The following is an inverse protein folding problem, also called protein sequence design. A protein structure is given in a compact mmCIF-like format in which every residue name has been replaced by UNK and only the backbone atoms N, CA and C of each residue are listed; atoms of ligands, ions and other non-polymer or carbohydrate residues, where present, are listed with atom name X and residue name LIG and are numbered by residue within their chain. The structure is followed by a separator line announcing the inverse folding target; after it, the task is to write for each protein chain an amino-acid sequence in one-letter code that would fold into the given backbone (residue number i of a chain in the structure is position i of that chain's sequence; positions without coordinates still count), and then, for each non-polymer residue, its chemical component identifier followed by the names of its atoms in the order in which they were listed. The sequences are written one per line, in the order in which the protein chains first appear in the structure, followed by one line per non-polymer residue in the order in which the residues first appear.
data_IF_047105708246
#
_entry.id   IF_047105708246
#
_cell.length_a   1.000
_cell.length_b   1.000
_cell.length_c   1.000
_cell.angle_alpha   90.00
_cell.angle_beta   90.00
_cell.angle_gamma   90.00
#
_symmetry.space_group_name_H-M   'P 1'
#
loop_
_entity.id
_entity.type
_entity.pdbx_description
1 polymer ?
#
# COMPACT_ATOMS: atom_id res chain seq x y z
N UNK A 1 40.46 27.65 37.84
CA UNK A 1 39.64 27.70 37.17
C UNK A 1 38.84 26.81 36.72
N UNK A 2 37.66 26.43 37.55
CA UNK A 2 36.94 25.19 37.19
C UNK A 2 36.08 25.74 35.72
N UNK A 3 35.97 24.97 35.00
CA UNK A 3 34.62 24.68 34.22
C UNK A 3 34.07 23.77 33.75
N UNK A 4 32.75 23.71 34.52
CA UNK A 4 31.92 22.71 34.67
C UNK A 4 31.41 23.03 33.02
N UNK A 5 31.35 21.34 32.87
CA UNK A 5 30.39 21.18 31.44
C UNK A 5 29.09 20.19 31.96
N UNK A 6 28.17 21.18 31.65
CA UNK A 6 26.59 20.85 31.91
C UNK A 6 25.69 20.15 30.62
N UNK A 7 25.28 19.09 30.69
CA UNK A 7 24.39 19.10 29.67
C UNK A 7 24.21 17.98 28.99
N UNK A 8 24.12 16.65 28.69
CA UNK A 8 24.04 15.82 28.56
C UNK A 8 23.11 14.69 28.76
N UNK A 9 21.96 15.14 29.28
CA UNK A 9 20.78 13.62 30.10
C UNK A 9 19.41 14.31 30.23
N UNK A 10 18.77 13.71 28.96
CA UNK A 10 17.48 14.03 29.39
C UNK A 10 17.08 13.53 27.92
N UNK A 11 17.42 12.73 27.16
CA UNK A 11 16.34 11.86 25.97
C UNK A 11 16.46 10.51 25.79
N UNK A 12 17.09 9.68 26.73
CA UNK A 12 17.16 7.90 27.10
C UNK A 12 16.26 7.71 27.72
N UNK A 13 15.49 8.57 28.57
CA UNK A 13 14.84 7.92 30.24
C UNK A 13 13.20 7.77 29.68
N UNK A 14 12.69 8.18 28.61
CA UNK A 14 11.03 8.34 28.51
C UNK A 14 11.03 6.65 27.52
N UNK A 15 11.41 6.08 26.95
CA UNK A 15 11.25 5.18 26.21
C UNK A 15 11.57 3.79 26.96
N UNK A 16 11.04 3.51 28.49
CA UNK A 16 11.44 2.02 28.73
C UNK A 16 10.40 1.77 29.97
N UNK A 17 9.32 2.72 29.64
CA UNK A 17 8.04 2.45 30.39
C UNK A 17 6.66 2.55 29.20
N UNK A 18 6.35 0.85 28.94
CA UNK A 18 5.49 1.10 28.02
C UNK A 18 5.23 -0.73 27.46
N UNK A 19 6.07 -1.34 27.65
CA UNK A 19 5.84 -2.61 27.64
C UNK A 19 4.73 -3.56 28.43
N UNK A 20 3.55 -3.05 28.66
CA UNK A 20 2.38 -3.91 29.23
C UNK A 20 1.07 -3.48 29.24
N UNK A 21 0.45 -3.11 28.13
CA UNK A 21 -0.64 -2.90 27.52
C UNK A 21 -0.99 -2.77 26.08
N UNK A 22 -1.42 -4.08 25.77
CA UNK A 22 -1.45 -4.14 24.14
C UNK A 22 -3.00 -3.19 23.75
N UNK A 23 -2.68 -2.96 22.67
CA UNK A 23 -3.82 -2.36 21.64
C UNK A 23 -4.48 -1.37 21.94
N UNK A 24 -4.66 -0.60 21.11
CA UNK A 24 -5.29 0.88 20.84
C UNK A 24 -4.49 2.27 20.19
N UNK A 25 -3.24 1.87 20.41
CA UNK A 25 -2.29 2.96 20.55
C UNK A 25 -1.51 3.70 19.33
N UNK A 26 -1.99 2.58 17.88
CA UNK A 26 -1.53 2.57 16.54
C UNK A 26 -1.89 3.85 15.43
N UNK A 27 -3.54 4.51 15.92
CA UNK A 27 -3.39 5.92 15.21
C UNK A 27 -3.36 6.68 16.14
N UNK A 28 -2.86 6.72 17.14
CA UNK A 28 -2.54 7.56 18.19
C UNK A 28 -1.55 8.80 17.51
N UNK A 29 -0.85 8.94 16.89
CA UNK A 29 -0.32 9.70 15.58
C UNK A 29 -1.27 10.76 15.86
N UNK A 30 -2.53 10.84 16.24
CA UNK A 30 -3.82 11.42 15.70
C UNK A 30 -3.88 12.55 17.35
N UNK A 31 -2.54 12.40 17.73
CA UNK A 31 -2.64 13.12 18.90
C UNK A 31 -2.67 14.80 18.34
N UNK A 32 -3.05 15.35 17.66
CA UNK A 32 -2.74 16.85 16.61
C UNK A 32 -4.41 16.89 16.45
N UNK A 33 -4.89 16.02 16.83
CA UNK A 33 -6.60 16.52 16.29
C UNK A 33 -7.36 17.73 17.11
N UNK A 34 -7.38 18.65 17.00
CA UNK A 34 -8.52 19.74 17.15
C UNK A 34 -9.99 19.09 18.11
N UNK A 35 -9.98 19.57 19.43
CA UNK A 35 -11.68 19.14 19.61
C UNK A 35 -12.85 19.82 18.69
N UNK A 36 -13.16 19.33 17.90
CA UNK A 36 -14.73 19.81 16.73
C UNK A 36 -15.90 18.93 17.66
N UNK A 37 -16.45 19.53 17.92
CA UNK A 37 -17.83 19.32 18.76
C UNK A 37 -18.40 18.45 16.96
N UNK A 38 -18.84 17.22 18.02
CA UNK A 38 -19.63 16.53 16.93
C UNK A 38 -21.33 16.83 16.50
N UNK A 39 -21.70 16.92 15.35
CA UNK A 39 -22.54 17.15 15.27
C UNK A 39 -23.40 15.93 13.93
N UNK A 40 -24.93 15.49 14.95
CA UNK A 40 -25.32 14.34 14.58
C UNK A 40 -26.04 14.36 13.16
N UNK A 41 -25.38 13.55 12.25
CA UNK A 41 -26.19 13.59 10.79
C UNK A 41 -27.59 13.12 10.41
N UNK A 42 -28.43 13.50 10.35
CA UNK A 42 -29.49 13.16 10.15
C UNK A 42 -29.69 11.98 9.00
N UNK A 43 -30.33 11.09 8.84
CA UNK A 43 -30.68 9.96 7.83
C UNK A 43 -31.54 11.11 6.65
N UNK A 44 -31.08 10.36 5.70
CA UNK A 44 -31.67 11.24 4.23
C UNK A 44 -31.72 9.96 3.63
N UNK A 45 -32.88 9.69 3.12
CA UNK A 45 -33.87 8.71 1.76
C UNK A 45 -33.09 7.95 0.71
N UNK A 46 -33.50 6.93 0.44
CA UNK A 46 -33.19 6.19 -1.00
C UNK A 46 -33.55 7.14 -2.30
N UNK A 47 -32.50 7.72 -2.24
CA UNK A 47 -32.67 8.46 -4.06
C UNK A 47 -31.06 7.78 -4.76
N UNK A 48 -31.32 7.61 -6.31
CA UNK A 48 -30.04 6.94 -6.94
C UNK A 48 -29.25 8.40 -6.71
N UNK A 49 -28.43 8.43 -5.55
CA UNK A 49 -27.05 9.43 -5.53
C UNK A 49 -25.97 8.76 -6.13
N UNK A 50 -25.44 9.61 -6.87
CA UNK A 50 -24.12 9.59 -7.58
C UNK A 50 -23.24 9.12 -6.63
N UNK A 51 -21.91 8.53 -6.66
CA UNK A 51 -21.08 8.01 -6.20
C UNK A 51 -20.39 9.07 -5.31
N UNK A 52 -19.73 9.32 -4.32
CA UNK A 52 -19.31 10.24 -3.08
C UNK A 52 -17.74 10.58 -3.55
N UNK A 53 -17.54 10.36 -4.28
CA UNK A 53 -16.45 10.78 -5.13
C UNK A 53 -16.26 10.96 -6.62
N UNK A 54 -15.64 11.56 -7.17
CA UNK A 54 -15.69 11.44 -8.95
C UNK A 54 -15.93 10.59 -9.75
N UNK A 55 -17.00 10.57 -10.46
CA UNK A 55 -16.52 9.37 -11.68
C UNK A 55 -16.08 9.51 -12.74
N UNK A 56 -15.77 7.93 -12.90
CA UNK A 56 -14.89 7.60 -13.92
C UNK A 56 -13.20 8.10 -13.74
N UNK A 57 -13.09 7.66 -12.30
CA UNK A 57 -11.96 8.11 -11.96
C UNK A 57 -11.16 6.56 -11.71
N UNK A 58 -12.07 6.00 -11.48
CA UNK A 58 -11.39 4.33 -11.58
C UNK A 58 -11.17 3.46 -12.69
N UNK A 59 -9.91 3.10 -12.80
CA UNK A 59 -9.49 2.19 -13.53
C UNK A 59 -10.26 0.40 -13.04
N UNK A 60 -11.05 0.17 -13.99
CA UNK A 60 -11.63 -1.50 -13.69
C UNK A 60 -11.39 -2.40 -14.77
N UNK A 61 -10.20 -1.61 -15.80
CA UNK A 61 -9.64 -2.62 -17.17
C UNK A 61 -9.72 -3.92 -17.08
N UNK A 62 -8.63 -4.35 -15.89
CA UNK A 62 -8.03 -5.40 -15.17
C UNK A 62 -8.56 -6.08 -14.03
N UNK A 63 -9.94 -5.71 -13.55
CA UNK A 63 -10.58 -6.88 -12.64
C UNK A 63 -11.86 -7.06 -13.46
N UNK A 64 -12.29 -8.28 -12.70
CA UNK A 64 -13.93 -8.42 -12.93
C UNK A 64 -14.81 -7.81 -12.32
N UNK A 65 -15.80 -7.68 -13.50
CA UNK A 65 -16.97 -6.83 -12.66
C UNK A 65 -17.54 -7.35 -11.47
N UNK A 66 -17.58 -8.26 -11.16
CA UNK A 66 -17.52 -8.23 -9.26
C UNK A 66 -16.78 -7.79 -8.76
N UNK A 67 -15.79 -7.86 -8.70
CA UNK A 67 -14.48 -7.30 -7.94
C UNK A 67 -14.76 -5.86 -7.93
N UNK A 68 -15.26 -5.37 -9.22
CA UNK A 68 -15.40 -3.71 -9.48
C UNK A 68 -16.59 -3.02 -8.70
N UNK A 69 -17.60 -4.23 -8.23
CA UNK A 69 -18.76 -4.20 -7.58
C UNK A 69 -18.44 -3.68 -6.06
N UNK A 70 -17.70 -4.95 -5.99
CA UNK A 70 -17.07 -4.95 -4.13
C UNK A 70 -16.41 -3.59 -3.93
N UNK A 71 -15.52 -3.82 -4.89
CA UNK A 71 -14.62 -2.46 -4.26
C UNK A 71 -15.59 -0.79 -4.48
N UNK A 72 -16.09 -0.71 -5.68
CA UNK A 72 -17.36 0.62 -5.43
C UNK A 72 -18.05 0.72 -4.57
N UNK A 73 -18.86 -0.19 -3.48
CA UNK A 73 -19.71 -0.54 -2.34
C UNK A 73 -18.77 -0.09 -1.22
N UNK A 74 -17.87 -0.60 -1.49
CA UNK A 74 -16.59 -0.79 -0.05
C UNK A 74 -16.24 0.90 0.09
N UNK A 75 -15.69 1.33 -1.02
CA UNK A 75 -14.81 3.05 -1.31
C UNK A 75 -16.53 3.74 -1.04
N UNK A 76 -17.48 3.62 -1.48
CA UNK A 76 -18.31 4.25 -1.22
C UNK A 76 -19.19 4.24 0.30
N UNK A 77 -19.39 3.72 1.14
CA UNK A 77 -19.66 3.29 2.58
C UNK A 77 -18.42 3.70 3.02
N UNK A 78 -17.04 3.73 3.13
CA UNK A 78 -15.86 4.80 3.42
C UNK A 78 -16.02 6.61 3.13
N UNK A 79 -16.66 6.42 2.03
CA UNK A 79 -16.46 7.85 1.81
C UNK A 79 -17.93 8.71 2.44
N UNK A 80 -18.56 7.47 2.71
CA UNK A 80 -19.85 8.18 3.10
C UNK A 80 -19.31 8.16 4.70
N UNK A 81 -18.46 7.60 5.52
CA UNK A 81 -18.01 7.41 6.35
C UNK A 81 -19.32 6.47 7.31
N UNK A 82 -19.93 5.28 6.55
CA UNK A 82 -20.90 4.35 7.08
C UNK A 82 -20.36 3.52 7.38
N UNK A 83 -19.82 3.20 8.75
CA UNK A 83 -19.20 2.33 9.57
C UNK A 83 -19.84 1.14 9.62
N UNK A 84 -21.11 0.81 9.30
CA UNK A 84 -21.88 -0.54 9.28
C UNK A 84 -21.62 -1.25 8.12
N UNK A 85 -22.10 0.07 6.97
CA UNK A 85 -22.15 -0.90 5.32
C UNK A 85 -20.33 -1.10 5.14
N UNK A 86 -19.41 -0.57 5.76
CA UNK A 86 -17.52 -0.39 5.26
C UNK A 86 -17.48 -2.18 6.19
N UNK A 87 -18.06 -2.01 7.83
CA UNK A 87 -17.93 -3.25 8.15
C UNK A 87 -18.52 -4.26 7.82
N UNK A 88 -19.23 -4.41 7.10
CA UNK A 88 -19.85 -5.51 6.14
C UNK A 88 -19.53 -6.17 5.17
N UNK A 89 -18.32 -5.59 5.10
CA UNK A 89 -17.18 -6.02 3.46
C UNK A 89 -16.54 -6.60 4.54
N UNK A 90 -15.91 -6.80 5.73
CA UNK A 90 -15.25 -7.84 6.62
C UNK A 90 -15.94 -9.14 6.64
N UNK A 91 -15.06 -10.12 7.01
CA UNK A 91 -15.36 -11.12 7.37
C UNK A 91 -15.40 -11.08 9.50
N UNK A 92 -16.24 -11.53 9.71
CA UNK A 92 -16.54 -11.17 11.63
C UNK A 92 -15.19 -12.50 11.73
N UNK A 93 -15.19 -13.50 11.76
CA UNK A 93 -14.39 -15.06 11.62
C UNK A 93 -12.78 -14.73 11.31
N UNK A 94 -12.47 -14.23 10.56
CA UNK A 94 -11.02 -14.19 10.29
C UNK A 94 -10.63 -12.83 9.55
N UNK A 95 -10.68 -11.92 9.84
CA UNK A 95 -10.12 -10.71 9.62
C UNK A 95 -8.65 -10.08 9.86
N UNK A 96 -7.72 -9.53 9.10
CA UNK A 96 -6.73 -9.43 9.32
C UNK A 96 -6.49 -7.75 8.76
N UNK A 97 -6.02 -7.41 9.42
CA UNK A 97 -5.71 -6.08 8.51
C UNK A 97 -4.09 -5.52 8.87
N UNK A 98 -3.50 -5.00 8.03
CA UNK A 98 -2.01 -4.52 8.46
C UNK A 98 -2.14 -2.94 7.69
N UNK A 99 -1.14 -2.15 8.21
CA UNK A 99 -0.68 -0.65 7.51
C UNK A 99 0.85 -1.14 7.79
N UNK A 100 1.60 -1.74 6.81
CA UNK A 100 2.73 -1.88 6.48
C UNK A 100 3.59 -0.68 6.81
N UNK A 101 3.41 0.21 6.79
CA UNK A 101 4.14 1.54 6.74
C UNK A 101 4.13 2.35 8.31
N UNK A 102 3.12 1.77 8.72
CA UNK A 102 3.21 2.39 10.06
C UNK A 102 3.76 1.25 11.12
N UNK A 103 3.26 0.03 10.64
CA UNK A 103 3.72 -1.15 11.66
C UNK A 103 2.54 -1.58 12.28
N UNK A 104 1.64 -1.44 11.92
CA UNK A 104 0.30 -1.94 12.84
C UNK A 104 -0.55 -3.36 12.40
N UNK A 105 -0.93 -3.54 13.09
CA UNK A 105 -1.76 -5.07 13.02
C UNK A 105 -2.92 -4.70 13.62
N UNK A 106 -3.86 -5.51 13.07
CA UNK A 106 -5.47 -5.30 13.82
C UNK A 106 -6.30 -6.35 13.37
N UNK A 107 -5.86 -7.43 14.09
CA UNK A 107 -5.87 -9.05 14.01
C UNK A 107 -7.28 -9.35 14.24
N UNK A 108 -8.28 -8.38 14.08
CA UNK A 108 -9.45 -9.30 14.32
C UNK A 108 -10.36 -8.23 13.24
N UNK A 109 -12.18 -8.40 13.39
CA UNK A 109 -13.36 -7.56 13.28
C UNK A 109 -13.09 -6.94 14.10
N UNK A 110 -13.23 -6.60 15.45
CA UNK A 110 -13.50 -5.85 16.22
C UNK A 110 -12.52 -4.49 16.00
N UNK A 111 -10.81 -4.95 15.88
CA UNK A 111 -9.79 -4.01 15.99
C UNK A 111 -10.12 -2.80 15.19
N UNK A 112 -10.10 -3.66 13.97
CA UNK A 112 -10.93 -3.28 12.30
C UNK A 112 -11.58 -2.10 12.63
N UNK A 113 -13.09 -2.25 13.30
CA UNK A 113 -14.54 -1.87 13.48
C UNK A 113 -14.10 -0.49 14.33
N UNK A 114 -13.03 -0.97 15.67
CA UNK A 114 -13.25 0.24 16.56
C UNK A 114 -11.95 1.54 15.73
N UNK A 115 -11.08 1.03 15.07
CA UNK A 115 -10.22 1.64 14.18
C UNK A 115 -10.80 2.71 12.95
N UNK A 116 -11.77 2.11 12.01
CA UNK A 116 -12.16 2.55 11.69
C UNK A 116 -13.43 3.67 12.56
N UNK A 117 -14.24 3.03 13.35
CA UNK A 117 -14.86 4.28 13.98
C UNK A 117 -14.15 5.46 14.75
N UNK A 118 -13.49 5.61 15.08
CA UNK A 118 -12.54 6.29 15.66
C UNK A 118 -11.43 7.23 14.43
N UNK A 119 -11.37 6.99 13.38
CA UNK A 119 -11.40 7.46 12.03
C UNK A 119 -12.10 8.10 11.97
N UNK A 120 -13.50 7.86 11.12
CA UNK A 120 -14.57 8.31 11.01
C UNK A 120 -15.23 9.53 12.04
N UNK A 121 -15.53 9.45 12.89
CA UNK A 121 -15.29 10.66 14.39
C UNK A 121 -14.95 11.43 14.28
N UNK A 122 -13.02 11.38 13.62
CA UNK A 122 -12.60 12.64 13.70
C UNK A 122 -12.34 13.30 11.79
N UNK A 123 -12.92 12.48 11.26
CA UNK A 123 -12.54 12.83 9.63
C UNK A 123 -13.57 13.65 9.36
N UNK A 124 -13.60 14.98 8.84
CA UNK A 124 -14.37 16.02 8.57
C UNK A 124 -15.39 15.12 7.32
N UNK A 125 -16.50 15.70 7.04
CA UNK A 125 -17.13 14.97 5.97
C UNK A 125 -17.05 15.51 4.71
N UNK A 126 -16.35 16.32 4.28
CA UNK A 126 -15.69 16.38 3.19
C UNK A 126 -14.19 15.26 2.82
N UNK A 127 -13.53 14.85 3.78
CA UNK A 127 -13.32 13.61 3.52
C UNK A 127 -13.45 12.70 3.22
N UNK A 128 -12.70 12.36 1.95
CA UNK A 128 -13.43 10.79 1.34
C UNK A 128 -12.22 9.87 0.66
N UNK A 129 -12.50 8.51 0.49
CA UNK A 129 -11.42 7.55 0.02
C UNK A 129 -12.02 7.09 -1.50
N UNK A 130 -11.47 7.03 -2.23
CA UNK A 130 -11.83 6.05 -3.73
C UNK A 130 -10.29 5.57 -4.47
N UNK A 131 -10.99 4.28 -5.09
CA UNK A 131 -9.84 3.45 -6.31
C UNK A 131 -9.28 4.41 -7.09
N UNK A 132 -8.43 4.15 -7.71
CA UNK A 132 -7.93 4.96 -8.73
C UNK A 132 -7.73 3.49 -9.95
N UNK A 133 -7.05 2.43 -8.92
CA UNK A 133 -6.99 1.14 -9.71
C UNK A 133 -7.40 0.06 -9.39
N UNK A 134 -8.53 -0.85 -9.79
CA UNK A 134 -8.35 -2.43 -9.16
C UNK A 134 -7.83 -3.51 -10.13
N UNK A 135 -6.84 -4.49 -9.80
CA UNK A 135 -6.43 -5.60 -10.49
C UNK A 135 -6.38 -6.75 -10.39
N UNK A 136 -7.28 -7.43 -10.50
CA UNK A 136 -7.64 -9.10 -10.12
C UNK A 136 -9.24 -9.55 -9.52
N UNK A 137 -9.33 -10.04 -8.93
CA UNK A 137 -10.89 -10.99 -8.71
C UNK A 137 -11.61 -10.68 -7.44
N UNK A 138 -12.72 -11.51 -7.59
CA UNK A 138 -13.21 -11.85 -6.23
C UNK A 138 -12.75 -12.82 -5.33
N UNK A 139 -11.33 -13.32 -5.31
CA UNK A 139 -10.67 -14.34 -4.20
C UNK A 139 -9.62 -13.37 -4.19
N UNK A 140 -9.04 -12.54 -4.71
CA UNK A 140 -8.19 -11.47 -4.16
C UNK A 140 -7.57 -10.23 -5.38
N UNK A 141 -7.56 -9.41 -4.98
CA UNK A 141 -7.33 -7.98 -5.95
C UNK A 141 -5.97 -6.64 -5.57
N UNK A 142 -5.00 -6.42 -6.01
CA UNK A 142 -4.43 -5.08 -5.51
C UNK A 142 -5.14 -3.99 -5.97
N UNK A 143 -5.33 -3.40 -5.09
CA UNK A 143 -5.94 -2.01 -5.04
C UNK A 143 -5.16 -0.78 -4.77
N UNK A 144 -5.21 -0.13 -5.94
CA UNK A 144 -4.57 1.32 -5.77
C UNK A 144 -5.75 2.19 -5.45
N UNK A 145 -5.65 3.36 -4.18
CA UNK A 145 -6.49 3.92 -3.80
C UNK A 145 -5.90 5.45 -3.42
N UNK A 146 -6.89 6.32 -2.90
CA UNK A 146 -6.43 7.58 -2.76
C UNK A 146 -7.46 7.73 -1.30
N UNK A 147 -6.77 8.00 0.19
CA UNK A 147 -7.28 9.19 0.55
C UNK A 147 -7.12 10.48 0.94
N UNK A 148 -8.31 11.38 0.86
CA UNK A 148 -7.88 12.96 0.30
C UNK A 148 -7.22 13.04 1.95
N UNK A 149 -7.13 14.74 2.08
CA UNK A 149 -6.56 15.22 2.79
C UNK A 149 -7.31 15.14 4.28
N UNK A 150 -6.95 14.79 5.21
CA UNK A 150 -7.70 15.10 6.63
C UNK A 150 -8.53 13.51 6.46
N UNK A 151 -8.63 12.61 6.03
CA UNK A 151 -9.28 11.29 6.23
C UNK A 151 -8.17 10.51 7.20
N UNK A 152 -7.63 10.24 6.56
CA UNK A 152 -6.36 9.84 8.33
C UNK A 152 -5.00 10.29 8.44
N UNK A 153 -5.08 11.45 7.45
CA UNK A 153 -3.64 12.35 7.84
C UNK A 153 -3.79 13.34 7.14
N UNK A 154 -3.22 14.54 7.14
CA UNK A 154 -3.12 16.02 6.97
C UNK A 154 -3.09 16.06 5.44
N UNK A 155 -2.26 15.46 4.81
CA UNK A 155 -2.03 15.60 3.26
C UNK A 155 -2.58 14.22 3.10
N UNK A 156 -2.45 13.89 1.09
CA UNK A 156 -3.41 13.25 0.07
C UNK A 156 -2.95 12.19 0.55
N UNK A 157 -3.36 10.80 0.74
CA UNK A 157 -2.62 9.87 0.87
C UNK A 157 -2.90 8.54 -0.48
N UNK A 158 -1.91 8.17 -0.93
CA UNK A 158 -2.06 7.41 -1.66
C UNK A 158 -1.45 5.80 -1.67
N UNK A 159 -2.30 5.02 -1.89
CA UNK A 159 -1.69 3.70 -1.11
C UNK A 159 -2.14 2.68 -2.23
N UNK A 160 -1.22 1.33 -2.35
CA UNK A 160 -1.46 0.34 -3.01
C UNK A 160 -1.60 -0.99 -1.73
N UNK A 161 -3.45 -1.73 -2.18
CA UNK A 161 -3.00 -2.01 -0.97
C UNK A 161 -3.33 -4.04 -1.46
N UNK A 162 -2.91 -4.90 -0.91
CA UNK A 162 -3.00 -6.50 -1.28
C UNK A 162 -4.39 -6.35 -0.63
N UNK A 163 -5.35 -7.07 -1.08
CA UNK A 163 -6.91 -7.48 -0.52
C UNK A 163 -6.76 -8.74 -0.93
N UNK A 164 -7.25 -10.01 0.17
CA UNK A 164 -8.08 -11.18 -0.05
C UNK A 164 -9.24 -11.65 0.77
N UNK A 165 -9.62 -12.29 -0.41
CA UNK A 165 -11.54 -12.25 0.11
C UNK A 165 -11.24 -13.79 0.89
N UNK A 166 -12.71 -14.29 1.21
CA UNK A 166 -13.21 -15.70 1.62
C UNK A 166 -14.25 -16.09 0.77
N UNK A 167 -14.62 -17.21 0.74
CA UNK A 167 -15.57 -17.88 0.03
C UNK A 167 -16.59 -17.27 -0.29
N UNK A 168 -17.57 -16.69 0.85
CA UNK A 168 -18.15 -15.27 1.09
C UNK A 168 -18.13 -14.28 0.62
N UNK A 169 -16.58 -13.44 -0.52
CA UNK A 169 -16.09 -12.48 -0.74
C UNK A 169 -16.12 -11.21 0.20
N UNK A 170 -16.19 -12.08 1.67
CA UNK A 170 -15.61 -11.03 2.95
C UNK A 170 -14.19 -11.14 2.46
N UNK A 171 -13.53 -9.78 3.60
CA UNK A 171 -11.90 -9.74 3.40
C UNK A 171 -11.34 -10.37 4.65
N UNK A 172 -10.44 -10.96 4.41
CA UNK A 172 -10.24 -11.68 5.27
C UNK A 172 -9.04 -10.92 5.66
N UNK A 173 -7.91 -10.52 4.78
CA UNK A 173 -6.67 -9.72 4.43
C UNK A 173 -6.49 -8.61 4.17
N UNK A 174 -6.19 -7.33 4.48
CA UNK A 174 -6.06 -6.25 3.79
C UNK A 174 -4.64 -5.56 4.29
N UNK A 175 -3.62 -5.27 3.54
CA UNK A 175 -2.36 -4.71 3.50
C UNK A 175 -2.34 -3.56 3.10
N UNK A 176 -1.94 -2.35 3.74
CA UNK A 176 -2.02 -1.19 2.97
C UNK A 176 0.03 -1.04 2.85
N UNK A 177 0.06 -0.17 1.65
CA UNK A 177 1.33 0.05 1.42
C UNK A 177 1.47 1.67 0.99
N UNK A 178 2.09 2.46 1.83
CA UNK A 178 2.36 4.29 0.99
C UNK A 178 3.35 4.37 1.30
N UNK A 179 3.64 5.68 0.85
CA UNK A 179 4.98 6.28 1.11
C UNK A 179 5.14 7.39 2.12
N UNK A 180 5.46 7.13 3.47
CA UNK A 180 5.34 7.96 4.06
C UNK A 180 5.88 9.71 3.87
N UNK A 181 7.22 9.77 3.06
CA UNK A 181 7.69 10.55 2.68
C UNK A 181 6.60 11.53 1.69
N UNK A 182 5.81 11.32 1.15
CA UNK A 182 4.27 12.06 0.24
C UNK A 182 3.50 12.46 1.29
N UNK A 183 2.79 11.54 2.52
CA UNK A 183 2.54 11.48 3.36
C UNK A 183 3.00 12.39 4.39
N UNK A 184 4.33 13.10 4.36
CA UNK A 184 5.06 14.39 5.53
C UNK A 184 5.04 13.47 6.48
N UNK A 185 4.97 11.92 6.61
CA UNK A 185 5.19 11.10 8.00
C UNK A 185 5.93 10.44 7.67
N UNK A 186 7.38 10.84 9.09
CA UNK A 186 8.24 10.08 9.05
C UNK A 186 8.13 8.72 9.83
N UNK A 187 8.17 7.91 9.40
CA UNK A 187 8.30 6.57 10.11
C UNK A 187 9.39 6.39 10.87
N UNK A 188 9.20 5.88 12.00
CA UNK A 188 10.81 5.32 12.52
C UNK A 188 10.61 3.69 13.06
N UNK A 189 9.70 3.39 12.97
CA UNK A 189 9.68 2.03 12.86
C UNK A 189 10.55 1.18 11.99
N UNK A 190 11.22 0.57 12.38
CA UNK A 190 12.38 -0.29 11.35
C UNK A 190 11.91 -1.83 11.12
N UNK A 191 10.41 -1.99 11.82
CA UNK A 191 10.15 -3.62 11.47
C UNK A 191 8.14 -2.92 11.12
N UNK A 192 8.24 -2.75 10.16
CA UNK A 192 6.26 -2.10 10.12
C UNK A 192 5.33 -3.67 9.74
N UNK A 193 6.01 -5.21 9.79
CA UNK A 193 5.08 -6.16 9.49
C UNK A 193 5.78 -7.05 11.08
N UNK A 194 4.23 -7.35 11.44
CA UNK A 194 4.48 -8.21 12.83
C UNK A 194 4.91 -9.50 12.37
N UNK A 195 6.10 -9.93 12.94
CA UNK A 195 7.10 -11.11 12.80
C UNK A 195 6.56 -12.41 13.18
N UNK A 196 5.45 -12.65 13.22
CA UNK A 196 4.69 -13.62 13.36
C UNK A 196 3.78 -13.67 12.17
N UNK A 197 3.00 -12.93 11.46
CA UNK A 197 2.46 -12.46 10.83
C UNK A 197 2.76 -13.52 9.58
N UNK A 198 1.83 -14.88 9.33
CA UNK A 198 1.72 -15.87 8.20
C UNK A 198 0.30 -15.52 6.95
N UNK A 199 0.59 -15.63 6.71
CA UNK A 199 -0.33 -15.52 5.28
C UNK A 199 -1.33 -17.43 5.33
N UNK A 200 -2.73 -16.56 5.58
CA UNK A 200 -3.64 -18.47 5.87
C UNK A 200 -3.62 -18.79 4.63
N UNK A 201 -3.84 -17.91 3.42
CA UNK A 201 -4.63 -18.06 2.18
C UNK A 201 -4.10 -17.39 1.04
N UNK A 202 -3.62 -18.05 -0.07
CA UNK A 202 -3.43 -17.57 -1.15
C UNK A 202 -4.29 -17.86 -2.08
N UNK A 203 -5.48 -16.93 -2.76
CA UNK A 203 -6.26 -16.96 -3.79
C UNK A 203 -5.85 -16.18 -4.93
N UNK A 204 -4.43 -16.40 -5.63
CA UNK A 204 -4.11 -15.71 -6.35
C UNK A 204 -4.22 -16.69 -7.38
N UNK A 205 -4.51 -16.47 -9.29
CA UNK A 205 -5.00 -16.96 -9.84
C UNK A 205 -3.42 -17.85 -10.65
N UNK A 206 -3.15 -18.76 -10.83
CA UNK A 206 -1.76 -19.91 -11.25
C UNK A 206 -1.30 -18.40 -12.51
N UNK A 207 -1.86 -17.98 -13.04
CA UNK A 207 -1.09 -17.31 -13.75
C UNK A 207 -0.54 -16.36 -13.44
N UNK A 208 -0.77 -15.09 -12.77
CA UNK A 208 -0.46 -14.45 -11.93
C UNK A 208 0.40 -14.72 -11.17
N UNK A 209 0.60 -15.90 -10.24
CA UNK A 209 1.51 -16.13 -9.03
C UNK A 209 2.67 -16.45 -10.63
N UNK A 210 2.36 -17.29 -11.64
CA UNK A 210 3.64 -17.84 -11.99
C UNK A 210 4.47 -16.08 -12.87
N UNK A 211 3.76 -15.16 -13.39
CA UNK A 211 4.47 -14.02 -13.82
C UNK A 211 5.05 -13.49 -12.92
N UNK A 212 4.34 -12.94 -11.47
CA UNK A 212 5.17 -12.46 -10.78
C UNK A 212 6.42 -13.21 -9.86
N UNK A 213 5.82 -14.19 -9.78
CA UNK A 213 7.42 -15.36 -9.47
C UNK A 213 8.36 -15.10 -9.89
N UNK A 214 7.86 -15.04 -11.51
CA UNK A 214 9.22 -15.19 -12.45
C UNK A 214 10.09 -13.84 -12.45
N UNK A 215 8.72 -12.57 -12.43
CA UNK A 215 9.73 -11.15 -12.09
C UNK A 215 10.26 -11.29 -11.32
N UNK A 216 9.97 -11.57 -9.98
CA UNK A 216 10.60 -11.71 -8.63
C UNK A 216 11.93 -12.04 -8.77
N UNK A 217 12.11 -13.25 -9.31
CA UNK A 217 13.05 -14.13 -9.38
C UNK A 217 14.07 -13.32 -10.39
N UNK A 218 14.13 -12.39 -11.36
CA UNK A 218 14.48 -11.40 -12.54
C UNK A 218 14.70 -10.59 -11.35
N UNK A 219 14.37 -10.09 -11.00
CA UNK A 219 14.77 -8.35 -9.81
C UNK A 219 15.94 -9.36 -8.88
N UNK A 220 15.18 -10.28 -8.30
CA UNK A 220 16.07 -11.33 -7.29
C UNK A 220 17.55 -11.46 -7.81
N UNK A 221 17.81 -11.68 -8.87
CA UNK A 221 18.96 -12.03 -9.66
C UNK A 221 19.90 -11.16 -10.28
N UNK A 222 19.19 -9.44 -10.26
CA UNK A 222 19.71 -8.43 -10.94
C UNK A 222 19.56 -8.57 -12.41
N UNK A 223 18.97 -9.64 -13.34
CA UNK A 223 18.93 -10.07 -14.33
C UNK A 223 17.59 -9.30 -15.17
N UNK A 224 17.57 -7.71 -15.51
CA UNK A 224 16.86 -6.78 -16.43
C UNK A 224 16.62 -7.17 -17.59
N UNK A 225 17.03 -8.51 -18.25
CA UNK A 225 16.91 -8.94 -19.43
C UNK A 225 15.75 -9.59 -19.55
N UNK A 226 16.01 -10.58 -18.16
CA UNK A 226 14.99 -11.35 -17.72
C UNK A 226 12.98 -10.91 -17.52
N UNK A 227 13.52 -9.69 -16.58
CA UNK A 227 12.59 -9.54 -15.94
C UNK A 227 12.13 -8.40 -17.19
N UNK A 228 12.68 -8.03 -18.36
CA UNK A 228 12.34 -7.27 -19.30
C UNK A 228 11.24 -8.22 -20.30
N UNK A 229 12.06 -9.08 -20.73
CA UNK A 229 11.39 -10.37 -21.18
C UNK A 229 9.38 -10.96 -21.17
N UNK A 230 9.09 -10.64 -19.41
CA UNK A 230 7.99 -10.89 -19.48
C UNK A 230 6.87 -9.43 -19.50
N UNK A 231 7.70 -8.74 -19.81
CA UNK A 231 7.02 -7.09 -20.75
C UNK A 231 6.64 -6.77 -21.93
N UNK A 232 5.28 -6.09 -21.96
CA UNK A 232 4.86 -6.29 -23.18
C UNK A 232 5.84 -4.80 -23.95
N UNK A 233 5.73 -4.82 -25.21
CA UNK A 233 6.73 -3.49 -25.91
C UNK A 233 6.26 -2.14 -24.89
N UNK A 234 5.28 -1.98 -24.95
CA UNK A 234 4.32 -0.66 -24.21
C UNK A 234 4.68 0.08 -22.80
N UNK A 235 4.86 -1.38 -22.18
CA UNK A 235 4.98 -1.41 -20.89
C UNK A 235 5.02 -0.01 -19.93
N UNK A 236 4.45 0.23 -19.24
CA UNK A 236 4.31 1.10 -18.01
C UNK A 236 5.03 0.68 -16.77
N UNK A 237 6.14 1.36 -16.08
CA UNK A 237 7.02 1.30 -15.12
C UNK A 237 6.44 2.06 -14.58
N UNK A 238 5.65 1.95 -13.07
CA UNK A 238 5.85 3.37 -12.34
C UNK A 238 6.17 3.10 -10.75
N UNK A 239 7.13 3.78 -9.89
CA UNK A 239 7.29 3.34 -9.00
C UNK A 239 6.50 4.56 -8.39
N UNK A 240 6.21 4.65 -7.45
CA UNK A 240 4.87 5.23 -6.27
C UNK A 240 5.57 6.31 -5.05
N UNK A 241 6.91 5.69 -5.10
CA UNK A 241 7.69 5.86 -3.67
C UNK A 241 8.17 7.03 -4.44
N UNK A 242 9.47 6.64 -5.78
CA UNK A 242 10.46 7.35 -6.07
C UNK A 242 9.43 8.58 -6.77
N UNK A 243 7.90 8.19 -6.91
CA UNK A 243 7.54 9.27 -7.91
C UNK A 243 7.90 9.49 -9.55
N UNK A 244 8.49 8.66 -9.88
CA UNK A 244 9.29 8.09 -11.61
C UNK A 244 8.14 7.29 -12.59
N UNK A 245 8.23 7.41 -13.65
CA UNK A 245 7.59 6.83 -14.59
C UNK A 245 8.48 6.29 -15.58
N UNK A 246 8.87 5.47 -15.85
CA UNK A 246 9.10 4.92 -17.11
C UNK A 246 8.55 4.27 -18.51
N UNK A 247 8.43 4.23 -19.83
CA UNK A 247 7.14 3.86 -20.86
C UNK A 247 8.63 3.23 -21.61
N UNK A 248 7.80 1.97 -22.26
CA UNK A 248 7.88 1.29 -23.37
C UNK A 248 9.34 0.11 -23.26
N UNK A 249 9.35 -0.61 -23.15
CA UNK A 249 10.30 -2.07 -23.44
C UNK A 249 11.91 -1.72 -23.24
N UNK A 250 11.96 -0.99 -23.86
CA UNK A 250 13.26 -0.35 -24.24
C UNK A 250 13.54 0.85 -23.01
N UNK A 251 12.95 1.33 -22.76
CA UNK A 251 13.74 2.27 -21.97
C UNK A 251 13.50 1.43 -20.36
N UNK A 252 12.74 0.52 -20.15
CA UNK A 252 12.94 -0.32 -18.97
C UNK A 252 13.76 -1.54 -18.88
N UNK A 253 14.53 -1.66 -20.20
CA UNK A 253 15.53 -2.62 -19.90
C UNK A 253 16.43 -1.47 -19.56
N UNK A 254 16.88 -0.36 -20.20
CA UNK A 254 17.85 0.87 -19.54
C UNK A 254 17.76 1.23 -18.39
N UNK A 255 15.90 1.36 -17.61
CA UNK A 255 16.30 1.91 -16.05
C UNK A 255 16.60 0.68 -15.57
N UNK A 256 16.26 -0.68 -15.83
CA UNK A 256 16.53 -1.81 -15.03
C UNK A 256 18.02 -2.07 -14.80
N UNK A 257 18.73 -2.21 -16.02
CA UNK A 257 19.88 -2.14 -15.81
C UNK A 257 20.42 -1.41 -14.91
N UNK A 258 20.26 -0.22 -14.67
CA UNK A 258 20.90 0.90 -13.65
C UNK A 258 20.11 0.48 -12.31
N UNK A 259 18.96 0.64 -12.49
CA UNK A 259 18.82 0.50 -11.09
C UNK A 259 18.08 -0.73 -10.12
N UNK A 260 18.16 -1.80 -10.93
CA UNK A 260 18.15 -3.43 -9.73
C UNK A 260 18.51 -3.31 -8.93
N UNK A 261 20.14 -3.12 -8.84
CA UNK A 261 20.91 -2.93 -7.24
C UNK A 261 20.88 -2.04 -6.47
N UNK A 262 20.08 -1.18 -6.66
CA UNK A 262 19.54 -0.38 -6.11
C UNK A 262 18.45 -0.71 -5.05
N UNK A 263 17.50 -0.87 -5.92
CA UNK A 263 16.11 -0.85 -5.75
C UNK A 263 15.29 -1.93 -4.97
N UNK A 264 14.65 -1.68 -3.83
CA UNK A 264 14.71 -2.70 -2.72
C UNK A 264 13.63 -4.34 -2.69
N UNK A 265 13.64 -4.05 -4.24
CA UNK A 265 12.87 -5.24 -4.95
C UNK A 265 13.48 -5.94 -5.35
N UNK A 266 14.93 -5.61 -5.35
CA UNK A 266 16.09 -5.76 -6.34
C UNK A 266 16.74 -7.32 -5.58
N UNK A 267 17.77 -7.09 -6.12
CA UNK A 267 19.17 -8.63 -5.22
C UNK A 267 18.55 -8.90 -4.30
N UNK A 268 18.65 -9.81 -3.94
CA UNK A 268 17.97 -10.71 -2.59
C UNK A 268 16.84 -10.27 -2.11
N UNK A 269 15.45 -9.87 -2.59
CA UNK A 269 14.59 -9.70 -2.34
C UNK A 269 13.54 -11.18 -2.75
N UNK A 270 12.59 -11.54 -1.80
CA UNK A 270 12.10 -12.65 -1.50
C UNK A 270 10.43 -11.90 -2.12
N UNK A 271 9.54 -12.86 -2.99
CA UNK A 271 7.99 -12.68 -2.99
C UNK A 271 7.88 -13.67 -1.78
N UNK A 272 6.95 -12.62 -0.86
CA UNK A 272 5.73 -13.01 0.34
C UNK A 272 4.63 -13.61 -0.03
N UNK A 273 3.89 -13.52 -0.79
CA UNK A 273 2.20 -13.19 -1.09
C UNK A 273 2.08 -12.94 -2.43
N UNK A 274 1.08 -13.40 -3.42
CA UNK A 274 0.44 -13.03 -4.30
C UNK A 274 -0.96 -12.75 -4.30
N UNK A 275 -1.77 -11.81 -5.45
CA UNK A 275 -3.00 -11.78 -5.46
C UNK A 275 -3.30 -11.24 -6.50
N UNK A 276 -4.37 -11.67 -6.95
CA UNK A 276 -5.28 -11.24 -8.27
C UNK A 276 -5.85 -12.09 -9.37
N UNK A 277 -5.99 -11.94 -10.33
CA UNK A 277 -6.59 -13.04 -11.46
C UNK A 277 -5.79 -13.22 -12.81
N UNK A 278 -6.18 -13.55 -13.40
CA UNK A 278 -5.14 -13.91 -15.20
C UNK A 278 -5.15 -12.53 -15.58
N UNK A 279 -5.81 -12.04 -15.37
CA UNK A 279 -5.61 -10.50 -15.93
C UNK A 279 -4.48 -9.62 -15.17
N UNK A 280 -3.67 -10.03 -14.23
CA UNK A 280 -3.35 -9.47 -12.94
C UNK A 280 -3.50 -9.20 -11.61
N UNK A 281 -2.85 -8.39 -11.08
CA UNK A 281 -2.98 -8.28 -9.95
C UNK A 281 -1.78 -8.06 -9.00
N UNK A 282 -1.10 -8.53 -7.99
CA UNK A 282 -0.01 -7.84 -7.07
C UNK A 282 0.92 -9.32 -6.78
N UNK A 283 2.36 -8.55 -6.12
CA UNK A 283 2.67 -9.61 -4.37
C UNK A 283 3.16 -8.55 -3.98
N UNK A 284 3.57 -9.01 -2.65
CA UNK A 284 4.15 -7.97 -1.44
C UNK A 284 5.43 -8.91 -1.51
N UNK A 285 6.35 -8.31 -1.36
CA UNK A 285 8.01 -8.53 -1.44
C UNK A 285 8.58 -8.36 -0.10
N UNK A 286 9.63 -8.79 0.51
CA UNK A 286 10.61 -9.12 1.03
C UNK A 286 11.73 -7.90 1.15
N UNK A 287 12.49 -7.39 1.52
CA UNK A 287 13.91 -6.94 0.94
C UNK A 287 14.73 -7.54 1.38
N UNK A 288 16.05 -8.20 0.81
CA UNK A 288 17.18 -8.80 1.97
C UNK A 288 17.06 -8.21 3.11
N UNK A 289 17.79 -9.10 3.98
CA UNK A 289 18.12 -8.53 4.91
C UNK A 289 18.82 -7.61 5.72
N UNK A 290 19.95 -7.43 4.65
CA UNK A 290 20.49 -6.33 4.93
C UNK A 290 20.24 -5.04 3.77
N UNK A 291 19.22 -5.13 3.43
CA UNK A 291 18.77 -4.08 2.86
C UNK A 291 18.13 -3.09 3.53
N UNK A 292 18.21 -2.52 4.81
CA UNK A 292 18.30 -1.69 5.55
C UNK A 292 17.85 0.13 4.89
N UNK A 293 17.13 0.68 5.21
CA UNK A 293 16.43 0.57 6.10
C UNK A 293 14.82 -0.07 5.67
N UNK A 294 14.80 -0.28 4.08
CA UNK A 294 13.40 -0.75 3.57
C UNK A 294 13.17 -2.17 3.65
N UNK A 295 11.76 -3.09 4.33
CA UNK A 295 12.13 -4.32 4.32
C UNK A 295 10.70 -4.85 3.63
N UNK A 296 10.44 -4.08 3.21
CA UNK A 296 8.97 -4.68 2.41
C UNK A 296 8.17 -3.47 1.29
N UNK A 297 7.53 -4.18 0.54
CA UNK A 297 6.90 -3.33 -0.41
C UNK A 297 5.68 -3.65 -0.96
N UNK A 298 4.87 -3.62 -2.26
CA UNK A 298 3.98 -4.07 -2.72
C UNK A 298 4.07 -3.70 -4.38
N UNK A 299 4.25 -4.93 -5.42
CA UNK A 299 4.23 -4.54 -6.64
C UNK A 299 2.95 -5.24 -7.95
N UNK A 300 1.75 -3.83 -8.14
CA UNK A 300 0.98 -4.25 -8.86
C UNK A 300 1.38 -4.93 -10.63
N UNK A 301 0.44 -5.34 -11.13
CA UNK A 301 1.11 -6.33 -12.59
C UNK A 301 -0.41 -5.80 -13.16
N UNK A 302 -0.40 -5.48 -14.22
CA UNK A 302 -1.28 -5.74 -15.17
C UNK A 302 -1.09 -6.79 -16.76
N UNK A 303 -1.82 -7.41 -16.79
CA UNK A 303 -1.27 -8.52 -17.83
C UNK A 303 -1.99 -8.13 -18.99
N UNK A 304 -1.38 -8.49 -20.33
CA UNK A 304 -2.12 -8.15 -21.33
C UNK A 304 -2.60 -9.82 -21.97
N UNK A 305 -3.79 -9.59 -23.33
CA UNK A 305 -4.06 -11.12 -23.50
C UNK A 305 -3.33 -11.43 -24.13
N UNK A 306 -2.02 -11.43 -24.27
CA UNK A 306 -0.70 -12.28 -24.47
C UNK A 306 0.01 -13.00 -22.79
N UNK A 307 -0.54 -12.32 -21.99
CA UNK A 307 -0.09 -12.56 -20.58
C UNK A 307 1.84 -12.35 -20.24
N UNK A 308 1.69 -10.90 -20.89
CA UNK A 308 2.77 -9.82 -20.55
C UNK A 308 2.37 -8.93 -19.92
N UNK A 309 3.34 -8.37 -19.20
CA UNK A 309 3.25 -7.54 -18.13
C UNK A 309 3.08 -5.61 -18.98
N UNK A 310 1.67 -5.17 -18.94
CA UNK A 310 1.32 -4.16 -19.81
C UNK A 310 2.00 -3.19 -18.88
N UNK A 311 1.62 -2.97 -17.33
CA UNK A 311 2.03 -2.45 -16.40
C UNK A 311 2.12 -2.75 -15.46
N UNK A 312 3.18 -2.01 -14.53
CA UNK A 312 3.95 -2.54 -13.51
C UNK A 312 3.83 -0.98 -12.30
N UNK A 313 3.97 -1.33 -11.62
CA UNK A 313 3.39 -0.40 -10.35
C UNK A 313 3.91 -0.46 -9.01
N UNK A 314 5.09 -0.07 -8.63
CA UNK A 314 5.81 -0.47 -7.58
C UNK A 314 5.76 0.76 -6.08
N UNK A 315 5.56 0.18 -4.80
CA UNK A 315 5.32 1.25 -3.61
C UNK A 315 5.96 0.92 -2.15
N UNK A 316 6.80 1.47 -1.46
CA UNK A 316 7.61 1.21 -0.74
C UNK A 316 7.62 2.41 0.22
N UNK A 317 7.99 2.24 1.51
CA UNK A 317 8.45 3.51 2.13
C UNK A 317 9.16 4.09 1.76
N UNK A 318 10.14 5.04 1.07
CA UNK A 318 10.37 5.79 0.99
C UNK A 318 11.60 7.13 2.04
N UNK A 319 10.34 7.38 3.30
CA UNK A 319 10.68 7.84 4.46
C UNK A 319 11.61 7.55 4.90
N UNK A 320 12.16 6.41 5.00
CA UNK A 320 13.18 5.93 5.64
C UNK A 320 14.59 6.05 5.15
N UNK A 321 14.28 6.13 3.83
CA UNK A 321 15.19 6.89 3.23
C UNK A 321 16.09 7.94 3.50
N UNK A 322 17.69 7.98 3.70
CA UNK A 322 18.05 9.54 3.43
C UNK A 322 17.90 10.38 2.42
N UNK A 323 17.38 11.48 2.52
CA UNK A 323 16.92 12.51 1.30
C UNK A 323 17.65 12.27 0.24
N UNK A 324 19.57 11.77 -0.09
CA UNK A 324 20.04 12.05 -0.85
C UNK A 324 20.16 10.78 -1.19
N UNK A 325 19.56 9.83 -0.54
CA UNK A 325 19.35 8.05 -1.48
C UNK A 325 18.22 8.20 -1.95
N UNK A 326 16.69 8.68 -1.45
CA UNK A 326 15.97 9.29 -1.89
C UNK A 326 15.93 9.46 -3.58
N UNK A 327 16.73 10.97 -3.59
CA UNK A 327 17.18 11.67 -4.98
C UNK A 327 18.00 10.56 -5.91
N UNK A 328 19.15 9.97 -5.25
CA UNK A 328 19.77 8.98 -6.07
C UNK A 328 18.93 8.10 -7.04
N UNK A 329 17.71 7.53 -6.28
CA UNK A 329 16.79 5.68 -6.42
C UNK A 329 15.93 6.93 -8.06
N UNK A 330 15.73 8.34 -7.10
CA UNK A 330 14.52 9.03 -8.37
C UNK A 330 15.41 9.06 -9.58
N UNK A 331 16.29 9.62 -9.70
CA UNK A 331 17.43 9.62 -10.55
C UNK A 331 17.84 8.84 -11.80
N UNK A 332 17.45 7.34 -11.46
CA UNK A 332 18.11 6.14 -12.11
C UNK A 332 17.07 6.13 -13.32
N UNK A 333 15.78 6.90 -12.98
CA UNK A 333 14.80 6.61 -13.92
C UNK A 333 15.06 8.05 -15.01
N UNK A 334 15.70 8.89 -14.36
CA UNK A 334 15.97 10.25 -15.48
C UNK A 334 16.92 9.86 -16.82
N UNK A 335 16.45 9.82 -17.91
CA UNK A 335 18.05 9.45 -19.01
C UNK A 335 18.78 10.40 -18.70
N UNK A 336 20.05 10.50 -18.96
CA UNK A 336 21.10 11.08 -19.71
C UNK A 336 21.09 11.61 -20.81
N UNK A 337 20.91 12.72 -21.18
CA UNK A 337 21.09 13.52 -22.31
C UNK A 337 22.03 12.56 -23.18
N UNK A 338 21.30 12.21 -24.15
CA UNK A 338 22.66 11.92 -25.29
C UNK A 338 23.70 12.87 -25.47
N UNK A 339 24.93 12.57 -25.41
CA UNK A 339 26.29 13.79 -25.34
C UNK A 339 26.08 13.39 -26.99
#
# INVERSE_FOLDING_TARGET
MQHVNQQGTTRRTMLRAGAAAGTAAALGAAGLFATGTARAASAAGSGTRGLPYPSGVTDTSHCTPEAAEIFRGFFTAKSEHNLTALMSYFSTANTTYIDACLGVSLPSWEAVHSTFASAFASAPASAISYPLRIVGDRGSAAVELVDTPDFFVPQELRALSSVTFDSNHKIIRWVDYWDGRSALIQNAITSSYPADFRDSEQNADPAVVQVTQKLQAAFAAGDAAAAVALMSYDVVHEDMAAHTRVRGQFQAQRYYTRALGQLPHGPGAALVHAEGSRRGGGYEWSAAPDAAPMRRGHTCVELDEAGKISRLTAIYDSSLLSYAAYQSLAGLAAEAPLS
#
